data_IF_611666508272
#
_entry.id   IF_611666508272
#
_cell.length_a   1.000
_cell.length_b   1.000
_cell.length_c   1.000
_cell.angle_alpha   90.00
_cell.angle_beta   90.00
_cell.angle_gamma   90.00
#
_symmetry.space_group_name_H-M   'P 1'
#
loop_
_entity.id
_entity.type
_entity.pdbx_description
1 polymer ?
#
# COMPACT_ATOMS: atom_id res chain seq x y z
N UNK A 1 5.51 17.93 26.75
CA UNK A 1 6.09 17.32 25.32
C UNK A 1 5.89 17.86 24.15
N UNK A 2 6.32 18.80 23.38
CA UNK A 2 5.58 18.84 22.14
C UNK A 2 5.86 17.75 21.33
N UNK A 3 5.02 17.01 20.58
CA UNK A 3 4.83 16.09 19.55
C UNK A 3 6.42 16.45 18.60
N UNK A 4 6.88 15.69 17.94
CA UNK A 4 8.17 15.55 17.63
C UNK A 4 7.13 16.02 16.03
N UNK A 5 8.12 17.38 15.66
CA UNK A 5 8.25 17.97 14.33
C UNK A 5 8.36 17.03 13.24
N UNK A 6 6.89 16.55 12.75
CA UNK A 6 7.40 16.00 11.51
C UNK A 6 7.58 16.65 10.42
N UNK A 7 9.00 15.98 9.56
CA UNK A 7 9.70 16.82 8.27
C UNK A 7 9.42 16.06 7.15
N UNK A 8 9.30 16.79 6.11
CA UNK A 8 9.11 15.84 4.65
C UNK A 8 10.08 14.82 4.57
N UNK A 9 11.40 14.95 5.28
CA UNK A 9 12.06 13.59 5.21
C UNK A 9 11.61 12.37 5.84
N UNK A 10 11.08 12.89 7.58
CA UNK A 10 10.42 11.32 7.78
C UNK A 10 9.48 11.20 7.22
N UNK A 11 8.43 11.49 6.50
CA UNK A 11 7.10 11.28 5.66
C UNK A 11 7.70 10.21 4.65
N UNK A 12 8.90 11.01 3.93
CA UNK A 12 9.52 9.83 3.07
C UNK A 12 9.97 8.70 3.58
N UNK A 13 10.68 8.28 4.65
CA UNK A 13 11.33 7.59 5.21
C UNK A 13 9.74 6.29 5.76
N UNK A 14 8.98 7.23 5.76
CA UNK A 14 7.69 6.35 5.99
C UNK A 14 7.13 5.10 5.38
N UNK A 15 6.78 6.56 3.78
CA UNK A 15 6.20 6.47 2.72
C UNK A 15 7.38 4.80 2.07
N UNK A 16 8.95 4.89 2.20
CA UNK A 16 9.70 3.75 2.06
C UNK A 16 9.50 2.48 3.20
N UNK A 17 9.36 2.66 4.14
CA UNK A 17 8.99 1.63 5.16
C UNK A 17 7.55 0.95 4.78
N UNK A 18 6.50 1.69 4.42
CA UNK A 18 5.22 1.51 3.81
C UNK A 18 5.80 0.39 2.41
N UNK A 19 6.52 1.03 2.08
CA UNK A 19 6.92 0.20 0.31
C UNK A 19 7.30 -1.16 0.28
N UNK A 20 8.23 -1.13 1.54
CA UNK A 20 8.87 -2.35 2.14
C UNK A 20 7.93 -3.57 2.35
N UNK A 21 7.20 -3.10 3.32
CA UNK A 21 5.93 -3.79 3.79
C UNK A 21 5.10 -4.25 2.33
N UNK A 22 4.91 -3.63 1.63
CA UNK A 22 4.18 -4.00 0.44
C UNK A 22 4.81 -5.06 -0.66
N UNK A 23 6.04 -4.96 -0.35
CA UNK A 23 6.93 -6.08 -0.98
C UNK A 23 7.33 -7.19 -0.48
N UNK A 24 7.21 -7.18 1.05
CA UNK A 24 7.26 -8.12 2.00
C UNK A 24 5.67 -8.71 2.11
N UNK A 25 4.71 -8.37 1.33
CA UNK A 25 3.76 -8.91 1.48
C UNK A 25 3.25 -8.82 3.17
N UNK A 26 3.49 -7.76 3.61
CA UNK A 26 3.39 -7.79 5.21
C UNK A 26 1.83 -7.03 5.78
N UNK A 27 0.45 -7.39 5.06
CA UNK A 27 -0.45 -6.81 4.62
C UNK A 27 -1.53 -6.42 5.83
N UNK A 28 -0.90 -7.39 6.80
CA UNK A 28 -1.49 -7.21 8.49
C UNK A 28 -1.39 -5.85 9.06
N UNK A 29 0.23 -5.33 8.69
CA UNK A 29 0.68 -4.20 9.33
C UNK A 29 0.54 -3.12 8.47
N UNK A 30 0.59 -2.91 7.62
CA UNK A 30 0.23 -2.07 6.72
C UNK A 30 -1.34 -1.01 6.66
N UNK A 31 -2.55 -1.23 7.42
CA UNK A 31 -3.41 -0.29 7.84
C UNK A 31 -2.98 0.62 8.61
N UNK A 32 -1.98 -0.35 9.63
CA UNK A 32 -1.91 0.95 10.98
C UNK A 32 -0.47 1.87 10.32
N UNK A 33 0.15 1.34 9.24
CA UNK A 33 1.11 1.70 8.59
C UNK A 33 0.66 3.11 8.03
N UNK A 34 -0.45 3.02 7.22
CA UNK A 34 -1.11 4.32 6.43
C UNK A 34 -1.44 5.18 7.50
N UNK A 35 -2.58 4.74 8.48
CA UNK A 35 -2.97 5.27 9.23
C UNK A 35 -2.13 5.90 10.69
N UNK A 36 -0.96 5.88 10.57
CA UNK A 36 0.22 6.69 11.20
C UNK A 36 0.92 8.17 10.40
N UNK A 37 1.33 6.90 8.99
CA UNK A 37 1.23 8.41 8.17
C UNK A 37 0.83 9.17 7.71
N UNK A 38 -0.68 9.02 8.20
CA UNK A 38 -1.58 10.29 7.42
C UNK A 38 -1.70 11.29 8.86
N UNK A 39 -1.40 10.71 10.09
CA UNK A 39 -1.81 11.44 11.43
C UNK A 39 -0.36 12.35 11.16
N UNK A 40 0.43 11.57 10.50
CA UNK A 40 1.83 12.51 10.40
C UNK A 40 1.93 13.64 9.73
N UNK A 41 1.41 13.36 8.38
CA UNK A 41 1.12 14.20 7.53
C UNK A 41 0.16 15.45 8.10
N UNK A 42 -0.95 14.76 8.59
CA UNK A 42 -1.80 16.37 9.00
C UNK A 42 -0.78 16.94 9.80
N UNK A 43 0.06 16.33 10.89
CA UNK A 43 0.54 17.27 11.45
C UNK A 43 1.72 18.29 10.91
N UNK A 44 2.62 17.72 10.30
CA UNK A 44 3.17 18.67 9.28
C UNK A 44 2.74 19.28 8.25
N UNK A 45 1.75 19.42 8.07
CA UNK A 45 0.44 20.44 7.21
C UNK A 45 0.67 21.52 8.13
N UNK A 46 -0.05 21.28 8.88
CA UNK A 46 -0.28 22.39 10.45
C UNK A 46 1.03 23.62 10.68
N UNK A 47 2.35 23.15 10.12
CA UNK A 47 3.80 24.07 10.35
C UNK A 47 4.26 23.89 9.06
N UNK A 48 4.09 23.06 7.77
CA UNK A 48 4.56 23.68 6.61
C UNK A 48 4.77 24.45 5.92
N UNK A 49 5.91 25.06 5.90
CA UNK A 49 6.42 26.10 4.66
C UNK A 49 6.52 25.69 3.29
N UNK A 50 5.86 25.51 2.73
CA UNK A 50 5.59 24.87 1.58
C UNK A 50 6.92 25.87 0.37
N UNK A 51 6.81 26.78 0.51
CA UNK A 51 7.73 27.16 -0.40
C UNK A 51 9.21 26.66 -0.21
N UNK A 52 9.75 26.36 1.07
CA UNK A 52 11.02 26.43 1.44
C UNK A 52 10.84 24.17 1.18
N UNK A 53 9.81 23.28 1.46
CA UNK A 53 9.97 22.33 1.18
C UNK A 53 9.20 21.47 -0.34
N UNK A 54 9.04 22.50 -1.33
CA UNK A 54 8.50 22.76 -2.25
C UNK A 54 8.95 20.70 -3.07
N UNK A 55 10.56 20.80 -3.43
CA UNK A 55 10.77 20.14 -4.05
C UNK A 55 11.02 18.16 -3.36
N UNK A 56 10.82 18.67 -2.21
CA UNK A 56 10.72 17.61 -1.07
C UNK A 56 9.62 17.14 -0.99
N UNK A 57 8.09 18.00 -0.70
CA UNK A 57 7.04 17.17 -1.07
C UNK A 57 6.61 16.98 -2.45
N UNK A 58 6.74 17.37 -3.52
CA UNK A 58 6.66 16.54 -4.73
C UNK A 58 7.28 15.62 -5.25
N UNK A 59 8.70 15.27 -4.17
CA UNK A 59 8.88 13.88 -3.69
C UNK A 59 8.41 12.82 -3.12
N UNK A 60 7.71 13.35 -1.98
CA UNK A 60 6.85 12.40 -1.42
C UNK A 60 5.44 12.27 -2.09
N UNK A 61 4.92 13.22 -2.68
CA UNK A 61 3.71 13.07 -3.54
C UNK A 61 4.05 12.02 -4.51
N UNK A 62 4.85 11.72 -5.24
CA UNK A 62 5.85 10.80 -6.37
C UNK A 62 5.54 9.56 -5.70
N UNK A 63 6.24 9.48 -4.75
CA UNK A 63 6.70 8.11 -3.63
C UNK A 63 4.96 7.43 -3.34
N UNK A 64 3.95 8.70 -2.86
CA UNK A 64 2.90 7.97 -2.80
C UNK A 64 1.63 7.42 -4.16
N UNK A 65 1.85 7.91 -5.14
CA UNK A 65 1.32 7.68 -6.21
C UNK A 65 2.16 6.57 -6.50
N UNK A 66 3.34 6.50 -6.56
CA UNK A 66 4.09 4.86 -6.94
C UNK A 66 3.59 3.58 -6.01
N UNK A 67 3.54 3.93 -4.76
CA UNK A 67 2.98 3.04 -3.82
C UNK A 67 1.47 2.99 -4.07
N UNK A 68 0.67 3.56 -4.37
CA UNK A 68 -1.03 3.03 -4.93
C UNK A 68 -1.05 2.69 -6.49
N UNK A 69 0.25 2.78 -7.27
CA UNK A 69 0.17 2.08 -8.13
C UNK A 69 0.82 0.53 -7.83
N UNK A 70 1.65 -0.28 -6.91
CA UNK A 70 1.95 -0.86 -6.42
C UNK A 70 0.60 -2.23 -6.10
N UNK A 71 -0.25 -1.20 -5.55
CA UNK A 71 -0.93 -1.47 -4.58
C UNK A 71 -2.11 -2.24 -5.42
N UNK A 72 -2.65 -1.26 -6.54
CA UNK A 72 -3.49 -1.46 -7.85
C UNK A 72 -3.03 -2.84 -8.65
N UNK A 73 -1.57 -2.96 -8.93
CA UNK A 73 -0.97 -3.74 -9.36
C UNK A 73 -1.02 -5.14 -9.06
N UNK A 74 -0.98 -5.53 -7.72
CA UNK A 74 -0.91 -6.49 -6.74
C UNK A 74 -2.05 -6.95 -6.42
N UNK A 75 -3.37 -6.15 -6.59
CA UNK A 75 -5.15 -6.17 -6.46
C UNK A 75 -5.33 -7.31 -7.98
N UNK A 76 -4.59 -6.81 -8.93
CA UNK A 76 -5.07 -7.12 -10.26
C UNK A 76 -4.56 -8.75 -10.33
N UNK A 77 -3.26 -8.50 -9.86
CA UNK A 77 -2.51 -10.01 -10.12
C UNK A 77 -3.50 -10.56 -8.72
N UNK A 78 -4.04 -10.51 -7.44
CA UNK A 78 -4.74 -11.15 -6.65
C UNK A 78 -5.73 -11.80 -7.18
N UNK A 79 -6.65 -10.78 -8.20
CA UNK A 79 -7.99 -10.87 -8.89
C UNK A 79 -8.00 -12.29 -9.99
N UNK A 80 -6.69 -12.17 -10.26
CA UNK A 80 -6.70 -12.52 -11.38
C UNK A 80 -6.28 -14.16 -10.99
N UNK A 81 -5.07 -14.31 -10.19
CA UNK A 81 -5.39 -15.89 -9.74
C UNK A 81 -6.87 -16.37 -9.05
N UNK A 82 -7.56 -15.74 -8.07
CA UNK A 82 -8.42 -15.74 -7.17
C UNK A 82 -10.06 -16.36 -9.10
N UNK A 83 -9.60 -15.77 -9.34
CA UNK A 83 -10.62 -16.34 -11.05
C UNK A 83 -9.98 -17.34 -11.60
N UNK A 84 -8.53 -17.70 -11.65
CA UNK A 84 -7.81 -19.14 -11.53
C UNK A 84 -8.57 -20.35 -11.32
N UNK A 85 -8.39 -19.82 -9.57
CA UNK A 85 -8.62 -20.79 -8.69
C UNK A 85 -9.95 -21.58 -8.89
N UNK A 86 -11.02 -20.45 -8.99
CA UNK A 86 -12.76 -21.08 -9.51
C UNK A 86 -13.00 -21.77 -10.55
N UNK A 87 -11.83 -21.19 -11.67
CA UNK A 87 -11.93 -22.13 -12.91
C UNK A 87 -11.12 -23.63 -12.47
N UNK A 88 -10.45 -23.79 -11.58
CA UNK A 88 -9.44 -25.22 -11.47
C UNK A 88 -10.71 -25.87 -10.96
N UNK A 89 -11.84 -25.02 -9.61
CA UNK A 89 -12.56 -26.00 -8.47
C UNK A 89 -13.74 -26.56 -9.08
N UNK A 90 -14.29 -25.57 -10.36
CA UNK A 90 -15.20 -25.86 -11.28
C UNK A 90 -15.08 -26.93 -11.90
N UNK A 91 -13.59 -27.12 -12.64
CA UNK A 91 -13.42 -28.39 -13.89
C UNK A 91 -13.40 -29.63 -12.49
N UNK A 92 -12.62 -29.44 -11.33
CA UNK A 92 -12.27 -30.51 -10.60
C UNK A 92 -13.87 -30.97 -10.11
N UNK A 93 -14.88 -30.61 -9.81
CA UNK A 93 -16.32 -31.12 -9.63
C UNK A 93 -16.77 -31.62 -10.52
N UNK A 94 -16.75 -31.46 -11.97
CA UNK A 94 -17.22 -32.21 -13.18
C UNK A 94 -16.68 -32.83 -13.48
N UNK A 95 -15.06 -33.34 -13.30
CA UNK A 95 -14.45 -34.58 -12.89
C UNK A 95 -14.88 -35.41 -12.19
N UNK A 96 -14.98 -35.15 -11.01
CA UNK A 96 -15.70 -35.59 -9.63
C UNK A 96 -17.25 -36.17 -9.89
N UNK A 97 -17.90 -35.77 -10.86
CA UNK A 97 -19.31 -35.54 -11.16
C UNK A 97 -19.37 -36.93 -11.92
N UNK A 98 -18.41 -37.10 -12.93
CA UNK A 98 -17.92 -37.90 -14.17
C UNK A 98 -18.11 -39.29 -13.72
N UNK A 99 -16.82 -39.25 -12.88
CA UNK A 99 -16.22 -40.34 -12.33
C UNK A 99 -17.14 -41.38 -11.14
N UNK A 100 -18.85 -40.80 -11.05
CA UNK A 100 -20.07 -41.24 -9.84
C UNK A 100 -20.81 -41.69 -11.00
N UNK A 101 -20.55 -41.90 -12.27
CA UNK A 101 -21.73 -42.50 -13.39
C UNK A 101 -20.83 -43.40 -13.96
#
# INVERSE_FOLDING_TARGET
>A
MSPPMHSVQSLQDEVSEIRIAMSREEFEVMPHMLDVHDLHVQEYCKHADVAQDRDAVQALQAMQQELVRMMRERQRKLLELIRAQRTSATASRAYARVGRI
#
